data_IF_279438049764
#
_entry.id   IF_279438049764
#
_cell.length_a   1.000
_cell.length_b   1.000
_cell.length_c   1.000
_cell.angle_alpha   90.00
_cell.angle_beta   90.00
_cell.angle_gamma   90.00
#
_symmetry.space_group_name_H-M   'P 1'
#
loop_
_entity.id
_entity.type
_entity.pdbx_description
1 polymer ?
#
# COMPACT_ATOMS: atom_id res chain seq x y z
N UNK A 1 -38.02 11.25 6.29
CA UNK A 1 -37.05 11.02 5.41
C UNK A 1 -37.31 10.82 3.53
N UNK A 2 -36.47 10.87 2.78
CA UNK A 2 -37.30 11.18 1.25
C UNK A 2 -36.88 9.43 1.15
N UNK A 3 -38.01 8.93 0.94
CA UNK A 3 -37.87 7.78 0.77
C UNK A 3 -37.94 7.79 -0.92
N UNK A 4 -37.39 6.47 -1.47
CA UNK A 4 -37.32 6.39 -2.95
C UNK A 4 -38.79 6.13 -3.66
N UNK A 5 -39.19 6.49 -4.41
CA UNK A 5 -40.65 6.79 -5.13
C UNK A 5 -40.42 5.10 -5.84
N UNK A 6 -39.00 4.66 -6.32
CA UNK A 6 -39.27 3.77 -7.06
C UNK A 6 -38.23 2.94 -7.32
N UNK A 7 -37.70 1.17 -7.26
CA UNK A 7 -36.97 0.63 -7.24
C UNK A 7 -35.80 1.47 -8.59
N UNK A 8 -34.69 1.35 -7.98
CA UNK A 8 -33.19 1.20 -9.12
C UNK A 8 -33.23 0.26 -9.62
N UNK A 9 -33.36 0.18 -11.24
CA UNK A 9 -33.00 -0.89 -12.12
C UNK A 9 -31.25 -1.42 -12.10
N UNK A 10 -31.65 -2.63 -12.22
CA UNK A 10 -30.17 -3.57 -11.94
C UNK A 10 -29.06 -2.29 -13.22
N UNK A 11 -29.27 -2.53 -14.32
CA UNK A 11 -28.78 -1.56 -15.27
C UNK A 11 -28.52 -0.39 -14.59
N UNK A 12 -29.18 0.36 -14.10
CA UNK A 12 -29.01 1.59 -13.71
C UNK A 12 -27.72 1.80 -12.41
N UNK A 13 -28.03 1.18 -11.41
CA UNK A 13 -27.19 0.54 -10.44
C UNK A 13 -25.96 0.36 -10.92
N UNK A 14 -25.59 -0.73 -11.82
CA UNK A 14 -24.54 -1.23 -12.41
C UNK A 14 -23.91 -0.23 -13.08
N UNK A 15 -24.34 0.67 -13.98
CA UNK A 15 -23.97 1.99 -14.45
C UNK A 15 -23.37 2.97 -13.80
N UNK A 16 -23.76 3.24 -12.37
CA UNK A 16 -23.61 4.35 -11.52
C UNK A 16 -22.26 3.89 -10.69
N UNK A 17 -22.09 2.04 -10.35
CA UNK A 17 -21.41 1.91 -10.05
C UNK A 17 -20.06 1.04 -11.04
N UNK A 18 -19.98 1.94 -12.34
CA UNK A 18 -18.59 1.73 -13.18
C UNK A 18 -17.96 2.58 -12.85
N UNK A 19 -17.46 3.37 -12.03
CA UNK A 19 -16.29 4.20 -11.35
C UNK A 19 -15.98 4.16 -10.04
N UNK A 20 -17.00 2.94 -9.53
CA UNK A 20 -16.25 2.18 -8.29
C UNK A 20 -15.20 1.09 -8.07
N UNK A 21 -13.99 1.72 -8.43
CA UNK A 21 -12.58 0.90 -8.97
C UNK A 21 -12.21 0.66 -8.21
N UNK A 22 -10.80 -0.12 -7.60
CA UNK A 22 -9.85 -0.12 -6.98
C UNK A 22 -8.94 0.34 -8.05
N UNK A 23 -7.93 1.16 -7.62
CA UNK A 23 -6.67 2.20 -8.26
C UNK A 23 -5.60 0.98 -7.41
N UNK A 24 -4.34 0.50 -8.56
CA UNK A 24 -3.53 -0.30 -7.98
C UNK A 24 -2.15 0.74 -7.68
N UNK A 25 -1.52 0.51 -6.52
CA UNK A 25 -0.95 1.59 -6.26
C UNK A 25 0.62 1.90 -6.94
N UNK A 26 1.18 2.78 -6.74
CA UNK A 26 2.47 2.94 -7.40
C UNK A 26 3.86 2.26 -6.64
N UNK A 27 4.34 0.99 -6.96
CA UNK A 27 4.86 0.15 -6.72
C UNK A 27 6.10 0.48 -7.23
N UNK A 28 7.68 0.92 -6.51
CA UNK A 28 8.84 1.00 -7.53
C UNK A 28 9.72 -0.17 -6.54
N UNK A 29 11.20 -0.68 -7.52
CA UNK A 29 11.92 -1.44 -6.67
C UNK A 29 12.93 -0.68 -6.27
N UNK A 30 13.64 -1.20 -4.88
CA UNK A 30 14.61 -0.70 -4.24
C UNK A 30 16.25 -1.06 -4.71
N UNK A 31 16.84 -0.06 -5.75
CA UNK A 31 18.11 -0.49 -6.35
C UNK A 31 18.98 -1.34 -5.10
N UNK A 32 19.40 -1.03 -4.25
CA UNK A 32 19.96 -2.52 -2.86
C UNK A 32 19.71 -3.71 -2.52
N UNK A 33 18.48 -3.56 -2.15
CA UNK A 33 17.99 -4.86 -2.44
C UNK A 33 16.76 -5.52 -2.94
N UNK A 34 16.38 -4.76 -4.23
CA UNK A 34 16.05 -5.56 -4.96
C UNK A 34 14.31 -5.56 -4.55
N UNK A 35 14.12 -5.43 -3.30
CA UNK A 35 12.44 -5.28 -2.87
C UNK A 35 11.55 -4.53 -3.65
N UNK A 36 10.32 -5.15 -3.91
CA UNK A 36 9.30 -4.16 -4.12
C UNK A 36 8.97 -3.48 -3.02
N UNK A 37 8.64 -2.06 -2.75
CA UNK A 37 8.46 -1.32 -1.52
C UNK A 37 7.16 0.32 -2.90
N UNK A 38 6.53 0.77 -1.68
CA UNK A 38 5.82 1.59 -2.29
C UNK A 38 6.31 3.18 -2.66
N UNK A 39 6.33 3.84 -3.35
CA UNK A 39 7.06 4.72 -3.99
C UNK A 39 6.64 5.72 -2.73
N UNK A 40 8.11 6.64 -2.94
CA UNK A 40 8.35 7.78 -1.79
C UNK A 40 8.42 6.94 0.15
N UNK A 41 8.13 5.33 0.08
CA UNK A 41 8.01 4.92 1.50
C UNK A 41 9.18 4.04 1.46
N UNK A 42 9.83 4.27 3.26
CA UNK A 42 10.52 3.05 3.45
C UNK A 42 9.78 2.19 3.96
N UNK A 43 10.86 0.58 3.64
CA UNK A 43 10.69 -0.99 3.57
C UNK A 43 11.37 -1.40 4.66
N UNK A 44 10.95 -2.24 5.30
CA UNK A 44 11.85 -3.47 5.98
C UNK A 44 12.17 -4.00 5.11
N UNK A 45 13.46 -4.91 5.74
CA UNK A 45 14.43 -5.84 4.77
C UNK A 45 15.37 -6.22 5.72
N UNK A 46 15.37 -7.36 5.84
CA UNK A 46 16.05 -8.40 7.30
C UNK A 46 16.73 -7.32 8.66
N UNK A 47 15.22 -7.26 8.83
CA UNK A 47 15.68 -6.27 10.10
C UNK A 47 16.68 -4.79 10.34
N UNK A 48 16.47 -4.37 8.99
CA UNK A 48 16.65 -2.86 8.69
C UNK A 48 15.91 -2.21 7.44
N UNK A 49 16.04 -1.17 8.34
CA UNK A 49 14.57 0.05 7.41
C UNK A 49 15.12 0.45 6.32
N UNK A 50 15.13 0.56 5.20
CA UNK A 50 15.84 1.39 3.84
C UNK A 50 14.59 2.25 3.51
N UNK A 51 15.85 3.43 3.18
CA UNK A 51 14.66 4.41 2.42
C UNK A 51 16.05 4.71 1.47
N UNK A 52 15.57 4.89 0.01
CA UNK A 52 16.26 5.79 -1.19
C UNK A 52 17.63 5.11 -1.04
N UNK A 53 17.74 3.71 -0.79
CA UNK A 53 19.03 2.96 -0.58
C UNK A 53 19.85 2.69 0.20
N UNK A 54 19.62 3.52 1.14
CA UNK A 54 20.27 4.12 2.71
C UNK A 54 19.86 3.20 3.61
N UNK A 55 20.32 2.52 4.87
CA UNK A 55 19.54 1.99 5.85
C UNK A 55 19.30 3.50 7.19
N UNK A 56 18.04 3.40 6.95
CA UNK A 56 17.58 4.45 8.11
C UNK A 56 17.84 4.38 9.57
N UNK A 57 17.17 2.71 9.95
CA UNK A 57 17.11 2.32 11.28
C UNK A 57 18.40 0.47 11.08
N UNK A 58 19.08 0.28 11.90
CA UNK A 58 19.64 -0.70 12.16
C UNK A 58 18.51 -1.58 13.48
N UNK A 59 17.78 -2.61 13.57
CA UNK A 59 16.93 -3.15 14.53
C UNK A 59 17.97 -4.46 15.03
N UNK A 60 18.43 -4.95 14.06
CA UNK A 60 19.52 -6.42 14.25
C UNK A 60 20.09 -6.22 15.17
N UNK A 61 20.92 -4.96 15.76
CA UNK A 61 21.62 -4.28 16.53
C UNK A 61 20.89 -4.49 18.35
N UNK A 62 19.52 -4.32 18.01
CA UNK A 62 19.27 -3.99 19.26
C UNK A 62 18.91 -5.52 19.69
N UNK A 63 18.48 -6.07 18.78
CA UNK A 63 18.18 -7.44 19.09
C UNK A 63 19.34 -8.56 19.31
N UNK A 64 20.48 -8.13 18.75
CA UNK A 64 21.78 -8.95 19.59
C UNK A 64 22.34 -8.70 20.85
N UNK A 65 21.60 -7.19 21.31
CA UNK A 65 22.36 -6.69 22.58
C UNK A 65 21.37 -7.24 24.04
N UNK A 66 19.92 -7.85 23.86
CA UNK A 66 19.26 -7.96 24.77
C UNK A 66 18.88 -9.72 24.79
N UNK A 67 19.69 -10.52 24.29
CA UNK A 67 20.10 -11.90 24.29
C UNK A 67 21.61 -11.79 25.49
#
# INVERSE_FOLDING_TARGET
MAHPKRKISKTRRDKRRTHYKAVAPQIATCPTTGEAHLYHRAHWFEGKLYYRGQVLIDNSIAEENAA
#
